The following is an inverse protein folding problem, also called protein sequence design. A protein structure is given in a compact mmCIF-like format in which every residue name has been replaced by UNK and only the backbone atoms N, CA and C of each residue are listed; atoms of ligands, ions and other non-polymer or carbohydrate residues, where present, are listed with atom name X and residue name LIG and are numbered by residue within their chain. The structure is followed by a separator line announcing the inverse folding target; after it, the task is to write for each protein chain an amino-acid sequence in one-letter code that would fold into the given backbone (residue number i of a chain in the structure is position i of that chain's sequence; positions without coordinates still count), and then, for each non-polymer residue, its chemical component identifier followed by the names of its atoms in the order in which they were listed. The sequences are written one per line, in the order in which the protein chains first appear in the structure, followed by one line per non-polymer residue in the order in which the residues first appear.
data_IF_058535097914
#
_entry.id   IF_058535097914
#
_cell.length_a   1.000
_cell.length_b   1.000
_cell.length_c   1.000
_cell.angle_alpha   90.00
_cell.angle_beta   90.00
_cell.angle_gamma   90.00
#
_symmetry.space_group_name_H-M   'P 1'
#
loop_
_entity.id
_entity.type
_entity.pdbx_description
1 polymer ?
#
# COMPACT_ATOMS: atom_id res chain seq x y z
N UNK A 1 7.98 -19.39 -4.71
CA UNK A 1 8.61 -18.42 -4.27
C UNK A 1 7.87 -17.39 -3.99
N UNK A 2 8.42 -16.87 -2.59
CA UNK A 2 7.12 -15.81 -1.87
C UNK A 2 7.34 -14.73 -3.18
N UNK A 3 8.29 -13.70 -3.52
CA UNK A 3 7.94 -12.60 -4.53
C UNK A 3 7.32 -13.20 -5.32
N UNK A 4 7.37 -13.96 -6.16
CA UNK A 4 6.81 -14.67 -7.59
C UNK A 4 5.34 -14.64 -7.38
N UNK A 5 4.87 -15.04 -6.10
CA UNK A 5 3.46 -15.53 -5.41
C UNK A 5 2.87 -14.46 -5.21
N UNK A 6 3.70 -13.14 -4.92
CA UNK A 6 3.32 -12.38 -4.54
C UNK A 6 3.28 -11.26 -6.06
N UNK A 7 3.81 -11.06 -6.86
CA UNK A 7 3.35 -10.72 -8.11
C UNK A 7 2.42 -11.36 -9.05
N UNK A 8 2.42 -12.52 -8.68
CA UNK A 8 1.39 -13.50 -9.46
C UNK A 8 -0.25 -12.65 -8.70
N UNK A 9 -0.40 -12.45 -7.58
CA UNK A 9 -1.33 -12.06 -6.97
C UNK A 9 -1.74 -10.31 -7.47
N UNK A 10 -0.59 -9.46 -7.29
CA UNK A 10 -0.47 -8.55 -7.81
C UNK A 10 -1.42 -8.38 -9.35
N UNK A 11 -0.82 -9.38 -10.11
CA UNK A 11 -1.50 -9.26 -11.42
C UNK A 11 -2.79 -9.48 -11.39
N UNK A 12 -3.76 -10.73 -10.40
CA UNK A 12 -5.20 -10.35 -10.43
C UNK A 12 -5.38 -9.38 -9.88
N UNK A 13 -5.25 -8.64 -8.70
CA UNK A 13 -5.26 -7.67 -8.32
C UNK A 13 -5.57 -6.37 -9.45
N UNK A 14 -4.45 -6.21 -9.78
CA UNK A 14 -4.56 -5.43 -11.40
C UNK A 14 -5.38 -5.55 -11.96
N UNK A 15 -5.38 -6.47 -12.74
CA UNK A 15 -6.60 -6.99 -13.48
C UNK A 15 -8.18 -6.88 -13.21
N UNK A 16 -8.66 -7.02 -11.68
CA UNK A 16 -9.78 -6.53 -10.96
C UNK A 16 -9.62 -4.80 -11.09
N UNK A 17 -8.87 -3.90 -11.03
CA UNK A 17 -8.47 -2.64 -10.51
C UNK A 17 -8.45 -1.94 -9.32
N UNK A 18 -8.24 -3.82 -8.39
CA UNK A 18 -8.10 -3.17 -7.05
C UNK A 18 -6.80 -2.50 -6.71
N UNK A 19 -5.92 -2.26 -7.04
CA UNK A 19 -4.76 -2.07 -6.66
C UNK A 19 -4.20 -1.03 -7.76
N UNK A 20 -2.97 -0.15 -7.82
CA UNK A 20 -2.57 0.91 -8.85
C UNK A 20 -1.80 0.09 -9.37
N UNK A 21 -1.09 1.17 -10.74
CA UNK A 21 0.18 0.56 -11.80
C UNK A 21 1.36 0.90 -11.73
N UNK A 22 2.38 0.66 -12.36
CA UNK A 22 3.23 1.08 -11.91
C UNK A 22 3.28 2.29 -12.22
N UNK A 23 4.11 3.43 -11.35
CA UNK A 23 4.45 5.21 -11.79
C UNK A 23 3.00 5.56 -10.80
N UNK A 24 2.13 4.82 -10.10
CA UNK A 24 1.17 5.49 -9.32
C UNK A 24 1.24 4.35 -7.60
N UNK A 25 0.77 5.18 -6.87
CA UNK A 25 0.68 4.95 -5.20
C UNK A 25 -0.83 5.23 -4.76
N UNK A 26 -1.33 4.66 -4.20
CA UNK A 26 -2.08 5.03 -2.79
C UNK A 26 -1.90 5.83 -1.68
N UNK A 27 -1.84 7.09 -1.47
CA UNK A 27 -1.54 7.88 -0.58
C UNK A 27 -2.83 8.80 0.42
N UNK A 28 -2.23 8.74 1.64
CA UNK A 28 -3.42 9.47 2.48
C UNK A 28 -3.34 10.70 2.39
N UNK A 29 -4.08 12.09 2.42
CA UNK A 29 -4.20 13.08 1.42
C UNK A 29 -5.04 13.75 2.54
N UNK A 30 -4.85 15.00 2.95
CA UNK A 30 -5.35 15.58 3.78
C UNK A 30 -6.18 17.06 3.48
N UNK A 31 -5.64 17.46 2.64
CA UNK A 31 -6.18 18.52 1.47
C UNK A 31 -5.87 18.32 0.14
N UNK A 32 -6.82 19.33 -0.54
CA UNK A 32 -6.64 19.76 -1.75
C UNK A 32 -6.39 21.40 -1.93
N UNK A 33 -5.83 21.65 -2.22
CA UNK A 33 -5.78 23.35 -2.78
C UNK A 33 -6.73 23.51 -3.68
N UNK A 34 -7.43 24.22 -3.47
CA UNK A 34 -8.22 24.93 -4.53
C UNK A 34 -7.34 26.30 -5.64
N UNK A 35 -6.88 25.79 -6.83
CA UNK A 35 -6.67 27.03 -7.52
C UNK A 35 -7.20 27.44 -8.34
N UNK A 36 -7.64 28.44 -9.28
CA UNK A 36 -7.66 29.29 -10.40
C UNK A 36 -6.87 28.77 -11.51
N UNK A 37 -7.64 29.11 -13.02
CA UNK A 37 -6.74 28.60 -13.93
C UNK A 37 -5.47 29.75 -14.24
N UNK A 38 -5.25 30.84 -13.82
CA UNK A 38 -4.24 31.36 -13.18
C UNK A 38 -3.20 30.75 -12.46
N UNK A 39 -3.62 29.73 -11.87
CA UNK A 39 -2.57 29.69 -10.68
C UNK A 39 -3.39 30.13 -9.13
N UNK A 40 -4.02 31.27 -9.18
CA UNK A 40 -4.21 31.54 -7.32
C UNK A 40 -4.85 30.96 -6.97
N UNK A 41 -4.37 30.60 -5.27
CA UNK A 41 -5.05 29.73 -4.15
C UNK A 41 -6.13 30.50 -3.90
N UNK A 42 -7.38 29.83 -4.17
CA UNK A 42 -8.77 30.39 -4.07
C UNK A 42 -9.11 30.06 -2.67
N UNK A 43 -8.73 28.63 -2.27
CA UNK A 43 -9.21 28.01 -0.89
C UNK A 43 -8.35 26.78 -0.66
N UNK A 44 -8.56 26.04 0.06
CA UNK A 44 -8.54 24.91 0.91
C UNK A 44 -9.62 24.16 1.57
N UNK A 45 -9.46 22.68 0.45
CA UNK A 45 -10.80 21.81 1.14
C UNK A 45 -9.99 20.85 1.80
N UNK A 46 -10.62 20.20 2.91
CA UNK A 46 -10.48 19.20 3.69
C UNK A 46 -11.09 17.96 3.10
N UNK A 47 -9.72 16.90 2.87
CA UNK A 47 -10.26 15.57 2.52
C UNK A 47 -10.40 14.44 3.60
N UNK A 48 -11.00 14.64 4.68
CA UNK A 48 -11.29 13.26 5.58
C UNK A 48 -12.09 13.05 5.63
N UNK A 49 -12.33 11.67 6.07
CA UNK A 49 -13.29 10.29 6.42
C UNK A 49 -13.38 10.31 7.61
N UNK A 50 -14.74 10.14 8.05
CA UNK A 50 -15.03 9.57 9.25
C UNK A 50 -14.97 7.88 9.67
N UNK A 51 -14.01 7.65 10.57
CA UNK A 51 -13.95 6.24 10.93
C UNK A 51 -14.79 6.01 12.21
N UNK A 52 -15.07 5.05 12.53
CA UNK A 52 -15.51 4.49 14.04
C UNK A 52 -14.05 3.64 14.51
N UNK A 53 -13.46 4.12 15.39
CA UNK A 53 -12.65 3.27 16.36
C UNK A 53 -13.10 3.04 17.85
N UNK A 54 -13.95 2.09 17.57
CA UNK A 54 -14.47 1.65 18.99
C UNK A 54 -15.55 2.37 18.86
N UNK A 55 -15.94 3.29 20.04
CA UNK A 55 -16.82 4.24 20.46
C UNK A 55 -16.50 5.46 20.06
N UNK A 56 -15.30 5.76 19.56
CA UNK A 56 -14.84 7.18 19.03
C UNK A 56 -14.86 7.57 17.47
N UNK A 57 -15.74 8.35 17.14
CA UNK A 57 -15.73 8.79 15.58
C UNK A 57 -14.12 9.73 15.49
N UNK A 58 -13.08 8.93 14.77
CA UNK A 58 -12.18 9.93 14.39
C UNK A 58 -12.05 10.45 12.51
N UNK A 59 -11.53 11.42 12.59
CA UNK A 59 -11.05 12.11 11.08
C UNK A 59 -10.00 11.46 10.64
N UNK A 60 -9.84 10.80 9.50
CA UNK A 60 -8.96 10.45 9.07
C UNK A 60 -8.85 10.92 7.99
N UNK A 61 -7.26 11.14 6.75
CA UNK A 61 -7.39 11.70 5.35
C UNK A 61 -7.89 10.70 4.14
N UNK A 62 -8.27 11.09 3.53
CA UNK A 62 -8.65 10.19 2.27
C UNK A 62 -7.81 9.71 1.61
N UNK A 63 -8.11 8.52 1.23
CA UNK A 63 -6.84 7.86 0.49
C UNK A 63 -6.90 8.28 -1.24
N UNK A 64 -6.20 8.69 -1.88
CA UNK A 64 -6.48 9.05 -3.54
C UNK A 64 -5.30 8.75 -4.05
N UNK A 65 -5.41 8.38 -5.10
CA UNK A 65 -4.58 7.73 -6.21
C UNK A 65 -3.62 8.47 -6.91
N UNK A 66 -2.47 9.04 -6.40
CA UNK A 66 -1.79 9.98 -6.82
C UNK A 66 -0.34 9.40 -7.68
N UNK A 67 0.72 10.24 -8.62
CA UNK A 67 1.84 9.51 -8.76
C UNK A 67 2.86 9.37 -7.60
N UNK A 68 3.39 8.09 -8.26
CA UNK A 68 4.31 7.69 -6.97
C UNK A 68 5.14 8.26 -6.05
N UNK A 69 4.99 8.07 -5.53
CA UNK A 69 5.96 9.19 -4.06
C UNK A 69 7.10 7.88 -3.53
N UNK A 70 8.21 9.06 -4.00
CA UNK A 70 9.52 9.01 -3.25
C UNK A 70 10.01 8.64 -1.65
N UNK A 71 10.62 7.52 -1.61
CA UNK A 71 11.09 7.74 0.23
C UNK A 71 12.12 8.67 0.23
N UNK A 72 11.94 9.59 1.57
CA UNK A 72 13.06 10.82 1.26
C UNK A 72 14.26 9.46 2.47
N UNK A 73 15.22 9.38 2.40
CA UNK A 73 16.04 8.81 3.36
C UNK A 73 17.04 10.36 3.51
N UNK A 74 17.81 11.23 2.50
CA UNK A 74 18.44 12.35 2.93
C UNK A 74 18.49 13.48 1.35
N UNK A 75 18.60 14.53 1.78
CA UNK A 75 18.40 15.71 0.81
C UNK A 75 17.03 16.01 0.39
N UNK A 76 16.84 16.61 -0.21
CA UNK A 76 15.82 17.67 -0.83
C UNK A 76 15.18 16.75 -2.29
N UNK A 77 13.70 16.29 -2.21
CA UNK A 77 13.17 15.35 -3.19
C UNK A 77 12.07 15.42 -3.42
N UNK A 78 11.19 16.36 -4.41
CA UNK A 78 9.97 16.25 -4.32
C UNK A 78 8.92 15.42 -4.82
N UNK A 79 8.39 15.36 -4.40
CA UNK A 79 6.96 14.02 -5.13
C UNK A 79 6.14 15.29 -6.36
N UNK A 80 5.75 14.77 -7.49
CA UNK A 80 4.86 15.09 -8.62
C UNK A 80 3.54 15.58 -7.68
N UNK A 81 2.75 16.50 -8.03
CA UNK A 81 0.93 16.40 -7.88
C UNK A 81 0.63 16.36 -6.08
N UNK A 82 1.64 15.50 -5.58
CA UNK A 82 0.74 15.65 -4.25
C UNK A 82 2.28 15.57 -2.73
N UNK A 83 2.18 16.08 -2.47
CA UNK A 83 3.39 16.42 -1.25
C UNK A 83 2.77 17.19 0.14
N UNK A 84 3.72 17.24 1.04
CA UNK A 84 3.45 18.32 2.27
C UNK A 84 4.08 19.48 1.90
N UNK A 85 2.83 20.42 3.01
CA UNK A 85 2.63 21.92 3.00
C UNK A 85 5.11 22.17 2.66
N UNK A 86 6.12 21.51 2.96
CA UNK A 86 6.68 22.30 2.99
C UNK A 86 7.23 22.03 1.41
N UNK A 87 6.87 21.69 0.70
CA UNK A 87 7.47 21.26 -0.88
C UNK A 87 5.94 22.11 -1.63
N UNK A 88 5.00 21.81 -1.19
CA UNK A 88 3.82 22.45 -2.27
C UNK A 88 3.84 24.31 -1.99
N UNK A 89 3.78 24.70 -0.77
CA UNK A 89 3.30 25.96 -0.21
C UNK A 89 4.65 26.64 0.15
N UNK A 90 5.76 25.64 0.33
CA UNK A 90 7.41 26.38 0.64
C UNK A 90 7.40 26.62 2.64
N UNK A 91 6.39 26.11 3.16
CA UNK A 91 5.89 26.70 4.50
C UNK A 91 5.55 24.93 5.67
N UNK A 92 6.47 25.09 6.76
CA UNK A 92 6.38 24.04 7.52
C UNK A 92 6.59 24.74 9.37
N UNK A 93 6.24 24.09 10.18
CA UNK A 93 6.57 24.06 11.64
C UNK A 93 7.53 23.65 12.06
N UNK A 94 8.72 23.60 11.45
CA UNK A 94 10.02 22.59 11.92
C UNK A 94 10.93 24.16 12.22
N UNK A 95 11.00 25.11 12.49
CA UNK A 95 11.69 26.17 12.78
C UNK A 95 13.26 25.92 11.96
N UNK A 96 12.83 25.76 10.04
CA UNK A 96 13.40 26.22 9.26
C UNK A 96 13.03 26.42 8.11
N UNK A 97 13.07 28.00 7.70
CA UNK A 97 12.01 28.74 6.87
C UNK A 97 13.12 28.48 5.38
N UNK A 98 14.77 28.60 5.71
CA UNK A 98 15.13 28.45 4.64
C UNK A 98 14.87 27.21 3.93
N UNK A 99 14.46 26.29 4.36
CA UNK A 99 14.72 24.40 3.83
C UNK A 99 13.54 24.08 3.29
N UNK A 100 12.56 25.10 3.63
CA UNK A 100 11.01 24.53 2.95
C UNK A 100 11.24 25.41 2.11
N UNK A 101 11.92 26.50 2.00
CA UNK A 101 11.67 27.39 0.10
C UNK A 101 12.88 26.64 -0.31
N UNK A 102 13.82 25.78 -0.04
CA UNK A 102 14.79 24.85 -0.80
C UNK A 102 13.39 23.77 -1.27
N UNK A 103 13.16 23.30 -0.75
CA UNK A 103 11.21 22.36 -0.79
C UNK A 103 10.85 22.26 -1.84
N UNK A 104 10.41 23.92 -1.66
CA UNK A 104 9.38 24.34 -2.76
C UNK A 104 10.00 24.51 -3.92
N UNK A 105 11.78 25.11 -4.47
CA UNK A 105 12.09 25.56 -5.72
C UNK A 105 12.30 24.00 -6.09
N UNK A 106 12.85 22.67 -5.56
CA UNK A 106 12.71 21.44 -6.03
C UNK A 106 11.58 20.50 -6.38
N UNK A 107 10.65 21.49 -5.95
CA UNK A 107 8.73 21.08 -6.60
C UNK A 107 8.67 21.96 -7.54
N UNK A 108 9.31 23.30 -7.65
CA UNK A 108 8.71 23.93 -8.87
C UNK A 108 9.51 23.49 -9.68
N UNK A 109 10.75 23.33 -9.47
CA UNK A 109 11.52 22.81 -10.72
C UNK A 109 11.15 21.83 -11.22
N UNK A 110 10.64 20.77 -10.61
CA UNK A 110 10.20 19.42 -11.18
C UNK A 110 8.42 19.39 -11.43
N UNK A 111 7.66 20.35 -11.50
CA UNK A 111 6.93 20.15 -11.71
C UNK A 111 6.79 21.35 -13.06
N UNK A 112 7.20 21.91 -13.14
CA UNK A 112 7.71 22.88 -14.31
C UNK A 112 8.18 21.94 -15.60
N UNK A 113 9.50 21.12 -15.23
CA UNK A 113 10.47 20.23 -15.99
C UNK A 113 9.23 18.75 -16.49
N UNK A 114 8.26 18.51 -16.06
CA UNK A 114 7.47 17.55 -16.29
C UNK A 114 6.05 18.40 -17.02
N UNK A 115 5.54 19.49 -16.25
CA UNK A 115 4.66 19.85 -17.18
C UNK A 115 4.54 20.76 -18.43
N UNK A 116 5.79 20.98 -18.88
CA UNK A 116 6.20 21.64 -19.84
C UNK A 116 5.35 21.57 -21.39
N UNK A 117 5.39 20.60 -21.54
CA UNK A 117 5.22 19.95 -22.91
C UNK A 117 3.67 19.57 -22.72
N UNK A 118 2.86 20.03 -21.72
CA UNK A 118 1.31 19.54 -21.49
C UNK A 118 0.74 21.53 -21.67
N UNK A 119 -0.36 21.27 -22.85
CA UNK A 119 -0.45 22.81 -22.92
C UNK A 119 -2.14 22.73 -22.28
N UNK A 120 -2.95 21.79 -21.90
CA UNK A 120 -4.11 21.71 -21.42
C UNK A 120 -4.52 23.01 -20.14
N UNK A 121 -4.93 23.39 -19.94
CA UNK A 121 -5.55 24.89 -18.84
C UNK A 121 -5.11 23.92 -17.59
N UNK A 122 -5.52 22.91 -16.90
CA UNK A 122 -5.19 22.02 -15.31
C UNK A 122 -3.66 22.43 -15.53
N UNK A 123 -3.02 22.06 -16.42
CA UNK A 123 -1.60 21.79 -16.60
C UNK A 123 -1.00 23.38 -16.39
N UNK A 124 -1.61 24.43 -16.91
CA UNK A 124 -1.26 25.97 -17.01
C UNK A 124 -1.68 26.40 -15.70
N UNK A 125 -2.29 25.74 -15.00
CA UNK A 125 -3.24 26.36 -13.71
C UNK A 125 -2.09 26.08 -12.97
N UNK A 126 -1.51 24.58 -13.06
CA UNK A 126 -0.36 23.88 -12.01
C UNK A 126 1.02 24.98 -11.91
N UNK A 127 1.44 24.85 -13.38
CA UNK A 127 2.29 26.00 -13.89
C UNK A 127 2.40 27.14 -12.88
N UNK A 128 1.65 27.88 -13.56
CA UNK A 128 1.23 29.34 -13.14
C UNK A 128 1.15 29.27 -11.22
N UNK A 129 0.36 28.40 -11.01
CA UNK A 129 0.66 28.11 -9.41
C UNK A 129 2.14 27.92 -8.68
N UNK A 130 3.18 27.46 -9.22
CA UNK A 130 4.20 27.47 -9.12
C UNK A 130 4.68 28.55 -9.55
N UNK A 131 4.56 29.17 -10.85
CA UNK A 131 4.93 30.20 -11.25
C UNK A 131 5.04 31.76 -9.88
N UNK A 132 3.73 31.73 -9.59
CA UNK A 132 3.21 33.28 -9.10
C UNK A 132 3.40 33.13 -7.90
N UNK A 133 3.11 31.90 -6.91
CA UNK A 133 3.40 31.60 -5.91
C UNK A 133 4.23 31.99 -4.99
N UNK A 134 3.80 32.88 -3.91
CA UNK A 134 5.13 33.18 -2.93
C UNK A 134 5.48 32.62 -1.66
N UNK A 135 6.04 31.85 -1.27
CA UNK A 135 6.37 31.16 -0.17
C UNK A 135 6.50 32.27 1.14
N UNK A 136 7.23 33.14 0.98
CA UNK A 136 7.00 33.85 2.09
C UNK A 136 6.03 34.42 2.79
N UNK A 137 4.64 34.52 1.52
CA UNK A 137 3.57 35.15 2.02
C UNK A 137 2.42 34.23 2.49
N UNK A 138 3.19 33.26 2.29
CA UNK A 138 1.81 31.64 2.56
C UNK A 138 1.19 31.78 3.93
N UNK A 139 1.95 32.25 5.19
CA UNK A 139 1.22 32.33 6.87
C UNK A 139 0.13 33.05 6.56
N UNK A 140 0.11 34.43 5.50
CA UNK A 140 -0.81 35.31 5.80
C UNK A 140 -1.90 35.14 4.52
N UNK A 141 -1.63 34.34 3.78
CA UNK A 141 -2.44 34.33 2.66
C UNK A 141 -4.23 33.71 3.32
N UNK A 142 -5.23 34.98 2.38
CA UNK A 142 -6.53 34.62 3.37
C UNK A 142 -6.78 33.08 3.23
N UNK A 143 -6.70 32.66 2.08
CA UNK A 143 -6.86 31.37 1.63
C UNK A 143 -6.68 29.80 2.52
N UNK A 144 -5.00 30.34 2.94
CA UNK A 144 -4.21 29.44 4.17
C UNK A 144 -5.09 29.22 5.43
N UNK A 145 -5.51 30.89 6.06
CA UNK A 145 -5.24 31.09 7.19
C UNK A 145 -6.66 30.42 7.84
N UNK A 146 -7.46 29.86 7.30
CA UNK A 146 -8.66 29.49 8.51
C UNK A 146 -7.88 27.80 8.70
N UNK A 147 -6.89 27.48 8.18
CA UNK A 147 -6.56 25.78 8.38
C UNK A 147 -5.27 25.64 7.74
N UNK A 148 -4.35 26.44 8.53
CA UNK A 148 -2.92 26.56 8.34
C UNK A 148 -2.25 25.85 9.48
N UNK A 149 -3.10 25.64 10.59
CA UNK A 149 -2.72 24.64 11.58
C UNK A 149 -2.74 23.53 11.59
N UNK A 150 -3.87 23.04 10.97
CA UNK A 150 -4.13 21.23 10.54
C UNK A 150 -2.75 21.12 9.11
N UNK A 151 -3.16 21.90 8.23
CA UNK A 151 -1.91 22.41 6.71
C UNK A 151 -0.33 22.08 7.64
N UNK A 152 0.28 22.69 8.53
CA UNK A 152 1.33 22.59 8.63
C UNK A 152 1.60 21.28 9.92
N UNK A 153 0.64 20.42 9.91
CA UNK A 153 0.67 19.40 10.54
C UNK A 153 1.42 17.97 9.75
N UNK A 154 1.33 18.09 8.76
CA UNK A 154 2.54 17.64 7.57
C UNK A 154 1.67 16.61 6.94
N UNK A 155 0.32 17.18 6.53
CA UNK A 155 -0.32 16.02 5.66
C UNK A 155 -0.05 16.10 4.11
N UNK A 156 -0.54 15.20 3.64
CA UNK A 156 -0.08 15.30 1.71
C UNK A 156 -1.14 16.54 1.42
N UNK A 157 -0.90 17.62 0.61
CA UNK A 157 -2.24 18.11 -0.26
C UNK A 157 -1.86 17.65 -2.05
N UNK A 158 -3.07 18.45 -2.29
CA UNK A 158 -3.02 17.55 -3.68
C UNK A 158 -3.93 19.21 -4.53
N UNK A 159 -3.77 18.90 -6.19
CA UNK A 159 -4.38 20.64 -6.13
C UNK A 159 -5.95 19.70 -6.94
N UNK A 160 -6.55 20.59 -6.65
CA UNK A 160 -7.97 20.91 -7.28
C UNK A 160 -7.90 22.15 -8.27
N UNK A 161 -8.37 21.70 -9.36
CA UNK A 161 -8.77 23.15 -10.69
C UNK A 161 -10.00 23.10 -11.09
N UNK A 162 -10.61 23.57 -11.20
CA UNK A 162 -12.36 23.64 -11.84
C UNK A 162 -13.20 22.23 -11.59
N UNK A 163 -13.22 21.37 -10.43
CA UNK A 163 -14.10 20.55 -10.60
C UNK A 163 -12.97 19.06 -11.02
N UNK A 164 -11.26 19.61 -11.10
CA UNK A 164 -10.58 18.43 -11.97
C UNK A 164 -9.41 18.41 -10.90
N UNK A 165 -8.90 16.92 -10.97
CA UNK A 165 -7.50 16.82 -9.82
C UNK A 165 -6.59 16.55 -10.92
N UNK A 166 -5.81 17.13 -11.27
CA UNK A 166 -4.96 16.81 -12.10
C UNK A 166 -4.22 16.30 -11.82
N UNK A 167 -3.66 14.76 -11.15
CA UNK A 167 -3.38 13.31 -11.58
C UNK A 167 -4.82 12.84 -12.12
N UNK A 168 -5.40 13.09 -12.12
CA UNK A 168 -6.96 12.18 -12.69
C UNK A 168 -7.01 13.00 -14.58
N UNK A 169 -6.39 14.02 -14.98
CA UNK A 169 -6.52 14.69 -15.82
C UNK A 169 -5.39 13.95 -17.35
N UNK A 170 -6.16 13.30 -18.12
CA UNK A 170 -5.96 12.52 -19.50
C UNK A 170 -3.96 12.78 -19.86
N UNK A 171 -3.96 14.04 -20.19
CA UNK A 171 -3.05 14.79 -20.43
C UNK A 171 -1.36 14.42 -19.60
N UNK A 172 -1.69 15.17 -18.93
CA UNK A 172 -0.90 14.87 -17.15
C UNK A 172 -0.58 13.44 -16.86
N UNK A 173 -1.24 12.58 -16.80
CA UNK A 173 -1.52 11.18 -16.88
C UNK A 173 -0.34 10.29 -17.62
N UNK A 174 -0.37 10.87 -19.04
CA UNK A 174 0.37 10.43 -20.41
C UNK A 174 1.71 11.10 -20.39
N UNK A 175 1.56 12.14 -19.80
CA UNK A 175 2.80 12.67 -19.69
C UNK A 175 3.95 12.08 -18.76
N UNK A 176 3.21 11.76 -17.54
CA UNK A 176 4.33 11.57 -16.25
C UNK A 176 4.76 9.78 -16.60
N UNK A 177 3.53 9.53 -17.93
CA UNK A 177 4.33 7.92 -17.73
C UNK A 177 5.47 8.15 -18.83
N UNK A 178 5.31 9.18 -19.29
CA UNK A 178 6.46 9.53 -19.88
C UNK A 178 7.42 9.45 -19.56
N UNK A 179 7.74 10.65 -18.48
CA UNK A 179 8.78 11.42 -17.78
C UNK A 179 9.27 9.73 -17.04
N UNK A 180 8.37 8.99 -16.59
CA UNK A 180 9.23 7.64 -16.00
C UNK A 180 10.05 7.05 -17.15
N UNK A 181 9.67 6.71 -18.00
CA UNK A 181 10.47 6.25 -18.83
C UNK A 181 12.16 6.52 -19.34
N UNK A 182 11.76 8.12 -20.04
CA UNK A 182 13.34 8.96 -20.12
C UNK A 182 14.03 8.92 -19.07
N UNK A 183 12.86 9.04 -17.29
CA UNK A 183 14.43 9.56 -16.09
C UNK A 183 15.00 7.86 -15.59
N UNK A 184 14.58 6.71 -16.30
CA UNK A 184 15.10 5.92 -15.66
C UNK A 184 16.75 5.47 -16.18
N UNK A 185 17.54 5.49 -15.24
CA UNK A 185 18.84 4.79 -15.20
C UNK A 185 19.25 4.10 -15.04
N UNK A 186 18.15 3.11 -14.59
CA UNK A 186 18.36 1.42 -14.00
C UNK A 186 19.23 0.85 -14.35
N UNK A 187 20.80 -0.37 -13.92
CA UNK A 187 20.94 -1.04 -15.26
C UNK A 187 20.13 -1.66 -15.50
N UNK A 188 19.59 -2.31 -16.50
CA UNK A 188 19.64 -3.78 -17.50
C UNK A 188 19.61 -4.76 -16.94
N UNK A 189 19.17 -5.88 -16.44
CA UNK A 189 19.45 -7.34 -16.01
C UNK A 189 18.04 -8.18 -16.17
N UNK A 190 18.31 -9.46 -15.83
CA UNK A 190 17.41 -10.26 -15.77
C UNK A 190 17.25 -10.13 -14.37
N UNK A 191 15.67 -9.96 -14.22
CA UNK A 191 14.91 -10.11 -12.78
C UNK A 191 15.08 -11.82 -12.27
N UNK A 192 16.08 -11.86 -11.07
CA UNK A 192 15.12 -13.57 -10.27
C UNK A 192 14.02 -14.02 -10.30
N UNK A 193 13.05 -12.54 -10.15
CA UNK A 193 11.66 -13.03 -9.80
C UNK A 193 11.07 -13.45 -11.03
N UNK A 194 10.84 -12.72 -12.43
CA UNK A 194 9.65 -13.05 -13.25
C UNK A 194 10.58 -14.00 -14.42
N UNK A 195 12.01 -13.80 -13.95
CA UNK A 195 13.07 -14.71 -15.32
C UNK A 195 13.19 -13.83 -16.55
N UNK A 196 12.90 -12.65 -16.28
CA UNK A 196 12.11 -11.78 -17.86
C UNK A 196 13.49 -10.22 -17.43
N UNK A 197 13.95 -10.16 -18.88
CA UNK A 197 14.72 -8.84 -18.77
C UNK A 197 14.04 -7.68 -18.67
N UNK A 198 14.40 -7.37 -17.19
CA UNK A 198 14.34 -5.60 -17.01
C UNK A 198 15.46 -4.72 -16.21
N UNK A 199 14.92 -3.55 -16.35
CA UNK A 199 15.37 -2.58 -15.57
C UNK A 199 15.40 -3.49 -13.94
N UNK A 200 17.02 -2.72 -13.02
CA UNK A 200 16.61 -3.44 -11.89
C UNK A 200 16.24 -2.40 -10.90
N UNK A 201 15.89 -2.59 -9.97
CA UNK A 201 15.30 -1.81 -8.83
C UNK A 201 16.42 -1.57 -8.17
N UNK A 202 17.04 -0.65 -7.64
CA UNK A 202 18.24 -0.34 -6.69
C UNK A 202 18.03 -0.56 -5.60
N UNK A 203 16.68 0.00 -5.26
CA UNK A 203 16.01 -0.44 -3.82
C UNK A 203 14.30 -0.15 -3.86
N UNK A 204 13.87 -1.31 -2.95
CA UNK A 204 12.16 -2.27 -3.11
C UNK A 204 11.27 -1.04 -2.11
N UNK A 205 10.17 -1.16 -2.51
CA UNK A 205 9.18 -0.58 -1.72
C UNK A 205 8.98 -0.79 -0.29
N UNK A 206 8.85 -0.12 0.89
CA UNK A 206 8.52 -0.77 1.83
C UNK A 206 7.03 -1.45 1.87
N UNK A 207 7.28 -1.71 3.33
CA UNK A 207 5.88 -2.78 3.44
C UNK A 207 5.65 -1.95 4.73
N UNK A 208 4.45 -1.72 4.75
CA UNK A 208 3.49 -0.86 5.78
C UNK A 208 2.50 -1.86 6.28
N UNK A 209 2.00 -1.73 7.74
CA UNK A 209 1.09 -2.40 8.19
C UNK A 209 1.21 -3.84 9.14
N UNK A 210 2.62 -4.08 9.13
CA UNK A 210 3.06 -5.10 9.81
C UNK A 210 3.18 -5.09 11.50
N UNK A 211 2.45 -5.58 11.84
CA UNK A 211 2.54 -4.93 13.46
C UNK A 211 4.69 -4.95 14.53
N UNK A 212 4.39 -3.78 15.04
CA UNK A 212 5.72 -3.54 15.54
C UNK A 212 6.49 -2.86 14.71
N UNK A 213 6.30 -2.83 13.30
CA UNK A 213 7.20 -2.85 12.72
C UNK A 213 7.44 -0.98 12.62
N UNK A 214 7.77 0.15 11.69
CA UNK A 214 7.98 1.38 11.81
C UNK A 214 6.78 1.77 11.04
N UNK A 215 5.91 2.68 11.55
CA UNK A 215 5.08 3.13 10.72
C UNK A 215 4.73 3.80 9.53
N UNK A 216 6.62 4.24 9.20
CA UNK A 216 6.81 4.48 7.97
C UNK A 216 6.84 3.38 6.77
N UNK A 217 7.27 2.03 7.40
CA UNK A 217 7.21 1.11 6.73
C UNK A 217 8.35 0.19 6.84
N UNK A 218 8.76 -0.91 6.49
CA UNK A 218 10.11 -1.51 6.55
C UNK A 218 10.21 -2.45 5.50
N UNK A 219 11.13 -2.90 5.12
CA UNK A 219 12.20 -3.41 3.94
C UNK A 219 11.96 -4.83 4.20
N UNK A 220 11.16 -5.40 3.53
CA UNK A 220 11.22 -6.93 3.25
C UNK A 220 12.56 -7.48 1.98
N UNK A 221 13.29 -6.80 1.18
CA UNK A 221 14.67 -7.21 0.94
C UNK A 221 15.24 -5.72 0.83
N UNK A 222 16.57 -5.51 1.38
CA UNK A 222 17.24 -4.44 1.40
C UNK A 222 18.84 -5.04 2.24
N UNK A 223 19.35 -4.47 1.08
CA UNK A 223 21.10 -4.47 1.47
C UNK A 223 21.67 -2.81 1.69
N UNK A 224 21.97 -2.84 2.80
CA UNK A 224 22.07 -1.51 3.12
C UNK A 224 23.42 -0.96 3.67
N UNK A 225 24.31 -2.21 4.03
CA UNK A 225 25.90 -2.18 4.67
C UNK A 225 27.10 -2.69 3.21
N UNK A 226 27.85 -2.23 3.37
CA UNK A 226 29.41 -3.01 2.80
C UNK A 226 29.12 -4.42 2.94
N UNK A 227 29.02 -5.05 4.00
CA UNK A 227 29.14 -6.35 4.41
C UNK A 227 27.92 -6.76 3.70
N UNK A 228 27.01 -6.70 3.36
CA UNK A 228 26.25 -7.39 2.33
C UNK A 228 26.27 -7.16 0.24
N UNK A 229 27.79 -6.50 0.60
CA UNK A 229 27.76 -6.10 -1.01
C UNK A 229 28.87 -7.08 -1.54
N UNK A 230 28.57 -7.76 -2.61
CA UNK A 230 29.07 -8.98 -3.25
C UNK A 230 29.28 -9.00 -4.93
N UNK A 231 30.28 -9.49 -5.66
CA UNK A 231 30.43 -9.05 -6.57
C UNK A 231 30.67 -8.01 -7.30
N UNK A 232 31.02 -6.93 -6.52
CA UNK A 232 30.93 -5.30 -7.12
C UNK A 232 29.89 -4.95 -7.21
N UNK A 233 28.42 -5.17 -6.63
CA UNK A 233 27.26 -5.34 -6.20
C UNK A 233 26.39 -4.12 -5.45
N UNK A 234 26.50 -3.43 -5.46
CA UNK A 234 26.18 -2.77 -3.81
C UNK A 234 24.49 -2.35 -4.00
N UNK A 235 24.35 -2.41 -2.82
CA UNK A 235 22.35 -2.16 -2.47
C UNK A 235 22.00 -3.34 -2.93
N UNK A 236 20.43 -3.39 -3.81
CA UNK A 236 19.56 -4.76 -3.70
C UNK A 236 20.13 -5.12 -5.13
N UNK A 237 20.95 -4.60 -5.68
CA UNK A 237 21.60 -5.09 -7.05
C UNK A 237 22.34 -6.53 -6.87
N UNK A 238 22.62 -7.13 -5.45
CA UNK A 238 23.23 -8.38 -5.45
C UNK A 238 22.12 -9.64 -5.50
N UNK A 239 20.55 -9.45 -5.45
CA UNK A 239 19.64 -9.61 -5.86
C UNK A 239 19.04 -9.21 -6.63
N UNK A 240 18.75 -8.93 -8.04
CA UNK A 240 18.55 -8.38 -8.97
C UNK A 240 17.12 -9.03 -9.02
N UNK A 241 16.12 -7.72 -8.89
CA UNK A 241 14.77 -7.78 -8.70
C UNK A 241 14.23 -6.45 -9.93
N UNK A 242 13.35 -6.75 -11.10
CA UNK A 242 13.18 -5.53 -12.13
C UNK A 242 12.07 -4.72 -10.99
N UNK A 243 12.02 -3.79 -11.30
CA UNK A 243 11.33 -2.57 -10.87
C UNK A 243 9.89 -3.01 -11.22
N UNK A 244 9.43 -3.21 -12.10
CA UNK A 244 8.32 -3.95 -11.99
C UNK A 244 8.02 -4.71 -11.43
N UNK A 245 8.59 -5.64 -11.12
CA UNK A 245 8.30 -6.93 -9.73
C UNK A 245 8.60 -6.27 -8.63
N UNK A 246 9.63 -5.52 -8.48
CA UNK A 246 9.66 -5.20 -6.84
C UNK A 246 8.27 -4.05 -6.61
N UNK A 247 8.12 -3.15 -7.48
CA UNK A 247 6.42 -2.35 -7.08
C UNK A 247 5.44 -3.38 -6.86
N UNK A 248 4.90 -4.44 -7.94
CA UNK A 248 4.34 -5.40 -7.94
C UNK A 248 3.80 -6.05 -6.62
N UNK A 249 5.01 -6.50 -6.23
CA UNK A 249 5.34 -7.75 -4.93
C UNK A 249 4.92 -6.78 -3.61
N UNK A 250 5.90 -5.35 -3.53
CA UNK A 250 5.26 -4.64 -2.45
C UNK A 250 4.11 -3.95 -2.24
N UNK A 251 3.25 -3.85 -3.73
CA UNK A 251 1.82 -3.03 -3.88
C UNK A 251 0.95 -4.46 -3.21
N UNK A 252 0.94 -5.37 -4.04
CA UNK A 252 0.50 -6.78 -3.27
C UNK A 252 0.38 -7.00 -2.09
N UNK A 253 1.77 -7.08 -1.18
CA UNK A 253 1.99 -6.87 0.10
C UNK A 253 1.18 -5.98 0.87
N UNK A 254 1.39 -4.82 0.85
CA UNK A 254 0.97 -3.61 1.25
C UNK A 254 -0.93 -3.73 1.48
N UNK A 255 -1.22 -4.20 0.47
CA UNK A 255 -3.01 -4.47 0.02
C UNK A 255 -3.27 -5.46 0.80
N UNK A 256 -2.80 -6.63 1.19
CA UNK A 256 -3.06 -7.85 2.22
C UNK A 256 -3.23 -7.19 3.28
N UNK A 257 -1.75 -6.62 4.04
CA UNK A 257 -1.99 -5.70 5.07
C UNK A 257 -2.64 -4.56 5.46
N UNK A 258 -3.47 -3.76 4.42
CA UNK A 258 -3.92 -3.11 4.79
C UNK A 258 -5.41 -3.33 5.21
N UNK A 259 -5.75 -4.68 5.19
CA UNK A 259 -7.37 -4.92 4.94
C UNK A 259 -7.15 -6.17 6.18
N UNK A 260 -7.78 -5.63 7.54
CA UNK A 260 -7.65 -6.48 8.82
C UNK A 260 -8.28 -7.78 8.31
N UNK A 261 -9.07 -8.37 7.65
CA UNK A 261 -9.79 -9.42 7.03
C UNK A 261 -8.71 -10.35 6.50
N UNK A 262 -7.74 -9.45 5.60
CA UNK A 262 -6.66 -10.42 5.33
C UNK A 262 -5.65 -11.14 5.81
N UNK A 263 -5.14 -10.83 6.94
CA UNK A 263 -3.96 -11.10 8.03
C UNK A 263 -4.84 -11.02 9.18
N UNK A 264 -4.00 -11.96 9.87
CA UNK A 264 -4.30 -12.10 11.46
C UNK A 264 -2.92 -11.94 12.47
N UNK A 265 -2.83 -12.24 13.51
CA UNK A 265 -1.58 -11.76 14.27
C UNK A 265 -1.54 -12.92 15.72
N UNK A 266 -0.14 -14.18 15.31
CA UNK A 266 0.11 -14.81 16.02
C UNK A 266 1.28 -14.36 16.95
N UNK A 267 1.24 -14.20 18.52
CA UNK A 267 2.36 -13.07 19.00
C UNK A 267 2.90 -11.81 18.44
N UNK A 268 4.04 -11.61 18.57
CA UNK A 268 4.43 -10.89 17.26
C UNK A 268 4.35 -11.15 16.01
N UNK A 269 3.72 -12.20 15.33
CA UNK A 269 3.81 -12.66 13.66
C UNK A 269 2.71 -11.97 13.51
N UNK A 270 2.97 -11.27 12.60
CA UNK A 270 1.73 -11.03 11.48
C UNK A 270 1.76 -11.70 10.45
N UNK A 271 0.30 -12.72 10.14
CA UNK A 271 0.31 -13.40 9.24
C UNK A 271 -0.41 -13.15 8.14
N UNK A 272 -0.09 -13.10 6.96
CA UNK A 272 -1.12 -13.01 5.93
C UNK A 272 -1.22 -13.69 4.74
N UNK A 273 -2.52 -13.82 4.37
CA UNK A 273 -2.58 -15.13 2.76
C UNK A 273 -3.55 -15.17 2.01
N UNK A 274 -3.40 -15.67 0.89
CA UNK A 274 -4.02 -15.34 -0.34
C UNK A 274 -4.00 -16.32 -1.29
N UNK A 275 -5.30 -16.00 -2.05
CA UNK A 275 -5.05 -17.18 -3.53
C UNK A 275 -4.52 -16.81 -3.91
N UNK A 276 -4.08 -17.44 -5.23
CA UNK A 276 -3.06 -17.18 -6.76
C UNK A 276 -4.19 -16.23 -7.67
N UNK A 277 -4.75 -16.19 -7.66
CA UNK A 277 -6.24 -16.29 -8.44
C UNK A 277 -6.77 -14.47 -8.08
N UNK A 278 -6.32 -14.49 -7.05
CA UNK A 278 -6.67 -13.03 -6.37
C UNK A 278 -8.24 -13.23 -5.47
N UNK A 279 -8.74 -14.16 -5.95
CA UNK A 279 -10.40 -14.06 -5.15
C UNK A 279 -10.20 -14.17 -3.95
N UNK A 280 -11.56 -13.28 -2.81
CA UNK A 280 -11.50 -12.77 -2.05
C UNK A 280 -12.25 -13.59 -0.78
N UNK A 281 -13.19 -14.57 -1.53
CA UNK A 281 -13.97 -15.78 -1.07
C UNK A 281 -13.09 -16.59 -0.26
N UNK A 282 -11.56 -17.29 -0.72
CA UNK A 282 -10.86 -18.22 -0.27
C UNK A 282 -9.85 -17.38 1.00
N UNK A 283 -9.59 -16.15 1.20
CA UNK A 283 -9.60 -15.51 2.39
C UNK A 283 -10.33 -15.58 3.50
N UNK A 284 -11.86 -15.16 2.93
CA UNK A 284 -12.95 -15.11 3.74
C UNK A 284 -13.29 -16.19 4.87
N UNK A 285 -12.87 -17.71 4.29
CA UNK A 285 -13.42 -19.23 4.05
C UNK A 285 -11.99 -19.45 5.23
N UNK A 286 -10.81 -18.61 4.78
CA UNK A 286 -9.30 -19.13 5.26
C UNK A 286 -9.72 -18.62 6.90
N UNK A 287 -10.07 -17.05 7.07
CA UNK A 287 -10.39 -16.54 7.98
C UNK A 287 -11.17 -17.00 8.96
N UNK A 288 -12.57 -17.85 8.34
CA UNK A 288 -13.30 -17.76 9.25
C UNK A 288 -13.14 -19.73 10.01
N UNK A 289 -12.53 -20.61 9.01
CA UNK A 289 -11.95 -21.50 10.08
C UNK A 289 -10.59 -21.20 10.40
N UNK A 290 -10.02 -20.85 10.07
CA UNK A 290 -8.55 -20.50 11.38
C UNK A 290 -8.92 -19.89 12.59
N UNK A 291 -10.02 -18.83 13.01
CA UNK A 291 -10.26 -18.57 13.84
C UNK A 291 -12.10 -18.65 14.10
N UNK A 292 -12.34 -19.66 14.41
CA UNK A 292 -13.77 -20.47 14.71
C UNK A 292 -14.07 -19.30 15.73
N UNK A 293 -15.15 -18.62 15.64
CA UNK A 293 -16.02 -17.93 17.06
C UNK A 293 -17.53 -18.28 17.18
N UNK A 294 -18.22 -17.88 18.13
CA UNK A 294 -19.66 -18.71 18.38
C UNK A 294 -20.60 -18.20 16.86
N UNK A 295 -20.48 -17.02 16.48
CA UNK A 295 -20.85 -16.80 15.53
C UNK A 295 -21.02 -17.41 14.19
N UNK A 296 -20.06 -17.76 13.56
CA UNK A 296 -19.76 -18.76 12.42
C UNK A 296 -19.46 -20.40 12.42
N UNK A 297 -19.81 -20.44 13.48
CA UNK A 297 -19.34 -22.03 13.73
C UNK A 297 -20.43 -23.11 12.74
N UNK A 298 -21.68 -22.46 12.20
CA UNK A 298 -22.14 -23.12 10.98
C UNK A 298 -21.62 -22.82 9.66
N UNK A 299 -20.70 -21.93 9.63
CA UNK A 299 -19.93 -21.75 8.44
C UNK A 299 -18.67 -23.16 8.40
N UNK A 300 -18.33 -23.03 9.36
CA UNK A 300 -17.07 -23.94 9.61
C UNK A 300 -17.19 -25.40 9.89
N UNK A 301 -18.12 -25.54 10.03
CA UNK A 301 -18.96 -26.79 10.04
C UNK A 301 -19.44 -26.93 8.12
N UNK A 302 -20.29 -26.37 7.48
CA UNK A 302 -20.31 -26.76 6.44
C UNK A 302 -19.52 -26.57 5.24
N UNK A 303 -18.22 -25.43 5.99
CA UNK A 303 -16.72 -26.08 5.25
C UNK A 303 -16.10 -27.38 5.09
N UNK A 304 -16.36 -28.38 6.27
CA UNK A 304 -15.25 -29.31 6.85
C UNK A 304 -16.16 -30.26 6.46
N UNK A 305 -17.78 -30.30 6.29
CA UNK A 305 -18.80 -31.03 5.74
C UNK A 305 -18.44 -30.96 4.29
N UNK A 306 -18.39 -30.06 3.80
CA UNK A 306 -18.08 -29.90 2.42
C UNK A 306 -16.76 -30.74 1.74
N UNK A 307 -15.90 -30.06 2.35
CA UNK A 307 -14.24 -31.35 2.25
C UNK A 307 -14.26 -32.43 2.44
N UNK A 308 -15.00 -32.99 3.87
CA UNK A 308 -15.38 -34.54 3.87
C UNK A 308 -16.15 -34.94 2.94
N UNK A 309 -16.71 -34.35 2.01
CA UNK A 309 -17.66 -34.91 0.72
C UNK A 309 -16.64 -35.18 -0.49
N UNK A 310 -16.05 -34.19 -0.81
CA UNK A 310 -14.90 -34.04 -2.16
C UNK A 310 -15.89 -32.82 -2.76
N UNK A 311 -17.05 -32.17 -2.31
CA UNK A 311 -17.43 -31.00 -2.82
C UNK A 311 -16.82 -29.62 -2.72
N UNK A 312 -17.03 -28.97 -3.88
CA UNK A 312 -17.05 -27.77 -4.05
C UNK A 312 -17.10 -26.65 -2.60
N UNK A 313 -16.39 -26.31 -1.15
CA UNK A 313 -17.09 -25.38 -1.21
C UNK A 313 -17.90 -24.21 -0.78
N UNK A 314 -19.62 -24.72 -0.73
CA UNK A 314 -20.63 -24.22 -1.81
C UNK A 314 -21.35 -23.74 0.10
N UNK A 315 -21.19 -22.34 0.23
CA UNK A 315 -21.59 -21.66 1.93
C UNK A 315 -22.47 -20.82 1.16
N UNK A 316 -23.34 -20.73 2.15
CA UNK A 316 -24.67 -20.12 2.29
C UNK A 316 -23.73 -18.18 2.37
N UNK A 317 -24.01 -17.90 1.03
CA UNK A 317 -23.87 -16.40 1.48
C UNK A 317 -22.13 -16.09 0.65
N UNK A 318 -21.82 -17.42 0.56
CA UNK A 318 -20.16 -17.06 -0.73
C UNK A 318 -21.29 -17.48 -2.15
N UNK A 319 -21.64 -16.65 -3.36
CA UNK A 319 -21.91 -17.19 -4.47
C UNK A 319 -20.76 -18.14 -5.35
N UNK A 320 -19.78 -17.56 -5.00
CA UNK A 320 -18.62 -18.70 -5.96
C UNK A 320 -18.15 -19.91 -5.58
N UNK A 321 -18.58 -20.96 -6.13
CA UNK A 321 -17.71 -22.08 -6.29
C UNK A 321 -16.20 -22.23 -6.13
N UNK A 322 -16.02 -22.37 -4.70
CA UNK A 322 -14.15 -22.49 -4.64
C UNK A 322 -13.72 -23.98 -4.66
N UNK A 323 -12.64 -23.83 -5.65
CA UNK A 323 -11.67 -25.08 -6.64
C UNK A 323 -11.03 -25.35 -5.30
N UNK A 324 -10.89 -26.26 -4.88
CA UNK A 324 -10.05 -27.24 -3.60
C UNK A 324 -8.64 -26.96 -4.11
N UNK A 325 -8.09 -27.12 -5.64
CA UNK A 325 -7.06 -26.97 -5.95
C UNK A 325 -6.50 -25.96 -6.02
N UNK A 326 -6.88 -24.96 -6.30
CA UNK A 326 -6.95 -23.59 -5.99
C UNK A 326 -5.17 -23.62 -5.02
N UNK A 327 -3.99 -23.03 -5.68
CA UNK A 327 -3.21 -22.57 -4.69
C UNK A 327 -3.74 -21.42 -3.87
N UNK A 328 -2.63 -21.49 -2.45
CA UNK A 328 -3.28 -20.87 -1.54
C UNK A 328 -1.87 -20.47 -0.45
N UNK A 329 -1.44 -19.40 0.35
CA UNK A 329 -0.24 -19.02 0.14
C UNK A 329 -0.39 -18.76 1.45
N UNK A 330 0.54 -18.88 2.34
CA UNK A 330 0.13 -18.34 4.15
C UNK A 330 1.57 -17.52 4.54
N UNK A 331 1.75 -16.50 4.56
CA UNK A 331 2.97 -15.88 5.14
C UNK A 331 3.11 -15.23 6.33
N UNK A 332 4.10 -15.76 6.76
CA UNK A 332 4.60 -15.23 8.63
C UNK A 332 5.26 -14.00 8.62
N UNK A 333 5.26 -13.07 9.10
CA UNK A 333 5.96 -11.74 9.15
C UNK A 333 6.23 -11.22 10.24
N UNK A 334 7.52 -11.45 10.84
CA UNK A 334 7.93 -10.09 11.89
C UNK A 334 8.28 -9.12 12.10
N UNK A 335 8.13 -8.07 12.89
CA UNK A 335 9.08 -6.95 12.61
C UNK A 335 10.24 -6.84 13.44
N UNK A 336 11.44 -5.97 12.33
CA UNK A 336 12.72 -6.06 12.90
C UNK A 336 13.07 -4.73 12.80
N UNK A 337 13.23 -4.05 13.69
CA UNK A 337 13.07 -2.52 13.26
C UNK A 337 12.84 -1.52 11.76
N UNK A 338 13.26 -1.52 11.18
CA UNK A 338 13.33 -1.36 9.71
C UNK A 338 13.19 -2.11 8.69
N UNK A 339 13.48 -3.88 8.99
CA UNK A 339 13.26 -5.16 8.29
C UNK A 339 12.11 -5.62 8.80
N UNK A 340 11.89 -6.34 7.75
CA UNK A 340 10.77 -7.88 7.92
C UNK A 340 11.32 -8.58 7.68
N UNK A 341 11.10 -9.48 8.77
CA UNK A 341 11.79 -11.27 9.27
C UNK A 341 11.06 -12.08 8.64
N UNK A 342 10.93 -12.90 7.73
CA UNK A 342 10.02 -13.91 7.22
C UNK A 342 9.87 -14.85 8.17
N UNK A 343 9.23 -15.46 8.55
CA UNK A 343 9.36 -16.62 10.05
C UNK A 343 9.19 -17.27 9.50
N UNK A 344 8.14 -17.68 8.27
CA UNK A 344 7.79 -19.03 7.46
C UNK A 344 6.75 -18.56 6.56
N UNK A 345 7.14 -19.77 5.43
CA UNK A 345 5.81 -19.42 4.29
C UNK A 345 5.70 -20.63 3.68
N UNK A 346 4.05 -21.01 3.92
CA UNK A 346 3.77 -21.94 3.26
C UNK A 346 2.87 -22.12 2.15
N UNK A 347 2.60 -22.73 1.53
CA UNK A 347 1.93 -22.77 0.02
C UNK A 347 1.61 -24.41 -0.60
N UNK A 348 0.17 -24.33 -0.55
CA UNK A 348 -0.59 -26.02 -1.20
C UNK A 348 -1.89 -25.14 -1.68
N UNK A 349 -2.47 -26.22 -2.04
CA UNK A 349 -3.73 -26.45 -2.53
C UNK A 349 -5.00 -26.04 -1.14
N UNK A 350 -5.98 -25.36 -1.55
CA UNK A 350 -6.81 -24.59 -0.53
C UNK A 350 -7.45 -25.71 0.04
N UNK A 351 -7.53 -26.54 -0.76
CA UNK A 351 -8.26 -27.93 -0.03
C UNK A 351 -7.16 -28.71 0.74
N UNK A 352 -6.46 -29.06 0.76
CA UNK A 352 -5.52 -29.69 1.58
C UNK A 352 -5.03 -28.73 3.08
N UNK A 353 -4.86 -27.65 2.77
CA UNK A 353 -4.92 -26.35 3.99
C UNK A 353 -6.17 -27.17 5.48
N UNK A 354 -7.40 -26.44 4.63
CA UNK A 354 -8.31 -26.70 5.08
C UNK A 354 -8.63 -28.30 6.21
N UNK A 355 -7.98 -29.24 4.99
CA UNK A 355 -7.86 -30.65 5.64
C UNK A 355 -6.75 -30.56 6.49
N UNK A 356 -5.56 -30.21 6.40
CA UNK A 356 -4.61 -30.01 7.90
C UNK A 356 -5.69 -29.38 9.35
N UNK A 357 -6.09 -28.35 8.94
CA UNK A 357 -7.06 -27.51 10.00
C UNK A 357 -7.68 -28.32 10.45
N UNK A 358 -9.12 -29.11 9.96
CA UNK A 358 -10.13 -29.98 10.40
C UNK A 358 -9.37 -31.13 11.09
N UNK A 359 -7.96 -31.85 10.65
CA UNK A 359 -7.48 -32.89 11.39
C UNK A 359 -6.79 -32.04 12.69
N UNK A 360 -6.22 -31.17 12.58
CA UNK A 360 -5.53 -30.68 13.89
C UNK A 360 -6.82 -30.27 15.05
N UNK A 361 -7.76 -29.69 14.61
CA UNK A 361 -9.18 -29.35 15.76
C UNK A 361 -9.53 -30.58 16.02
N UNK A 362 -9.67 -32.06 15.01
CA UNK A 362 -9.85 -33.74 15.69
C UNK A 362 -8.82 -33.99 16.87
N UNK A 363 -7.48 -33.80 16.51
CA UNK A 363 -6.39 -33.76 17.36
C UNK A 363 -6.52 -33.13 18.79
N UNK A 364 -7.03 -31.73 18.51
CA UNK A 364 -7.40 -30.99 19.60
C UNK A 364 -9.06 -31.29 20.59
N UNK A 365 -9.45 -31.79 20.27
CA UNK A 365 -10.78 -32.41 20.83
C UNK A 365 -10.62 -32.64 22.35
N UNK A 366 -11.33 -32.26 23.22
CA UNK A 366 -11.01 -32.83 24.53
C UNK A 366 -12.91 -32.58 25.06
N UNK A 367 -12.92 -33.15 26.32
CA UNK A 367 -14.55 -33.21 26.93
C UNK A 367 -14.45 -32.00 27.55
N UNK A 368 -15.72 -31.34 26.84
CA UNK A 368 -16.33 -29.78 27.39
C UNK A 368 -16.96 -29.89 28.57
N UNK A 369 -16.67 -28.39 29.61
CA UNK A 369 -17.61 -27.89 30.62
C UNK A 369 -18.80 -28.47 29.69
N UNK A 370 -20.26 -28.26 30.11
CA UNK A 370 -21.54 -28.28 30.12
C UNK A 370 -21.92 -26.98 29.76
N UNK A 371 -21.44 -26.36 29.83
CA UNK A 371 -21.42 -24.54 29.54
C UNK A 371 -20.90 -23.93 28.35
N UNK A 372 -19.81 -24.91 28.09
CA UNK A 372 -19.22 -24.38 26.83
C UNK A 372 -19.99 -24.56 25.17
N UNK A 373 -20.41 -23.60 24.00
CA UNK A 373 -21.08 -23.45 23.14
C UNK A 373 -19.85 -24.07 21.80
N UNK A 374 -19.14 -23.51 22.25
CA UNK A 374 -17.98 -23.58 21.51
C UNK A 374 -17.49 -25.15 20.18
N UNK A 375 -17.84 -25.22 19.13
CA UNK A 375 -17.82 -26.38 18.39
C UNK A 375 -16.17 -26.41 18.21
N UNK A 376 -15.65 -25.84 17.61
CA UNK A 376 -14.23 -25.38 17.19
C UNK A 376 -13.31 -24.94 18.25
N UNK A 377 -12.21 -25.06 18.84
CA UNK A 377 -11.38 -24.57 19.60
C UNK A 377 -10.69 -23.37 18.74
N UNK A 378 -11.16 -21.89 19.17
CA UNK A 378 -9.91 -20.82 18.47
C UNK A 378 -8.67 -21.05 18.01
N UNK A 379 -8.41 -21.52 16.89
CA UNK A 379 -6.58 -21.78 16.42
C UNK A 379 -5.61 -20.70 16.94
N UNK A 380 -6.02 -19.60 17.28
CA UNK A 380 -4.84 -18.45 17.37
C UNK A 380 -5.03 -17.35 18.38
N UNK A 381 -6.32 -17.10 19.03
CA UNK A 381 -6.54 -16.66 20.17
C UNK A 381 -6.48 -16.78 21.51
N UNK A 382 -5.59 -16.31 22.17
CA UNK A 382 -5.05 -15.52 23.76
C UNK A 382 -5.03 -14.33 23.16
N UNK A 383 -6.45 -13.69 23.61
CA UNK A 383 -6.29 -11.81 23.30
C UNK A 383 -5.80 -11.67 24.85
#
# INVERSE_FOLDING_TARGET
MILQSLVNYYEALAGDGKVTKPGWCEANVSFALDISYEGELLGVIPLTRVEERGKKKVELPQRKKVPQMVSRSSGVSANFLCDNSSYILGVDNKGKPERSIECFQCAKEKHLEILEPVENEIAAAVKAFFEHWNPEEALTSPALVPMKEEILAGGNLLFYVDGVYPQEDFEIKERWKEYLKDSSKAPDGLCMVTGRHSEIARTHGTIKGVQGAQSSGAALVSFNATAFESYGKEQSYNAPVGTYAAFAYTTALNYLLRNRKYFCTIGDTTVVYWAENGLEEYQNVFSAVSEPSVDNQEIVAGVFQNLSSGKAVDVEGITTKLQMSQKFFILGLAPNAARIAVRFFYQDSFGNILQHLQQHYRRMEIVKPLTDTMENLPGFGFN
#
